data_IF_577383659482
#
_entry.id   IF_577383659482
#
_cell.length_a   1.000
_cell.length_b   1.000
_cell.length_c   1.000
_cell.angle_alpha   90.00
_cell.angle_beta   90.00
_cell.angle_gamma   90.00
#
_symmetry.space_group_name_H-M   'P 1'
#
loop_
_entity.id
_entity.type
_entity.pdbx_description
1 polymer ?
#
# COMPACT_ATOMS: atom_id res chain seq x y z
N UNK A 1 -18.55 -37.67 2.30
CA UNK A 1 -19.48 -36.50 3.21
C UNK A 1 -18.83 -35.11 2.87
N UNK A 2 -18.65 -35.02 1.37
CA UNK A 2 -17.52 -33.77 0.66
C UNK A 2 -18.65 -32.66 0.56
N UNK A 3 -19.09 -31.83 1.38
CA UNK A 3 -20.05 -30.89 1.37
C UNK A 3 -19.30 -29.79 2.08
N UNK A 4 -18.84 -28.77 1.96
CA UNK A 4 -18.74 -27.61 2.33
C UNK A 4 -18.31 -26.60 1.17
N UNK A 5 -19.64 -25.74 0.43
CA UNK A 5 -19.08 -24.86 -0.68
C UNK A 5 -19.56 -23.63 -0.12
N UNK A 6 -19.87 -23.34 1.11
CA UNK A 6 -20.36 -21.74 1.22
C UNK A 6 -19.36 -21.11 2.19
N UNK A 7 -18.19 -21.65 2.51
CA UNK A 7 -17.23 -20.79 3.23
C UNK A 7 -16.34 -20.29 2.19
N UNK A 8 -15.69 -20.77 1.51
CA UNK A 8 -14.53 -20.03 0.36
C UNK A 8 -15.70 -18.91 -0.55
N UNK A 9 -16.55 -19.33 -1.03
CA UNK A 9 -17.14 -17.83 -1.67
C UNK A 9 -17.23 -16.74 -0.70
N UNK A 10 -17.62 -17.01 1.00
CA UNK A 10 -17.56 -15.76 1.27
C UNK A 10 -16.58 -15.07 2.25
N UNK A 11 -15.61 -16.08 2.14
CA UNK A 11 -14.07 -15.83 2.36
C UNK A 11 -13.47 -15.08 1.10
N UNK A 12 -13.82 -15.35 -0.14
CA UNK A 12 -13.28 -15.00 -1.53
C UNK A 12 -13.96 -13.23 -1.35
N UNK A 13 -15.53 -13.13 -1.05
CA UNK A 13 -16.22 -12.04 -1.40
C UNK A 13 -15.47 -10.69 0.06
N UNK A 14 -15.13 -11.74 0.67
CA UNK A 14 -14.57 -10.70 2.32
C UNK A 14 -13.27 -10.20 1.93
N UNK A 15 -12.33 -11.23 0.88
CA UNK A 15 -11.14 -11.29 0.92
C UNK A 15 -10.95 -10.14 0.17
N UNK A 16 -11.67 -9.82 -1.46
CA UNK A 16 -11.65 -9.21 -2.17
C UNK A 16 -12.48 -7.40 -1.87
N UNK A 17 -13.51 -7.61 -0.76
CA UNK A 17 -13.53 -6.24 -0.34
C UNK A 17 -12.43 -5.25 0.61
N UNK A 18 -11.68 -6.28 1.27
CA UNK A 18 -10.81 -5.94 2.02
C UNK A 18 -10.12 -5.64 1.10
N UNK A 19 -9.49 -6.34 0.08
CA UNK A 19 -8.26 -6.20 -0.88
C UNK A 19 -9.06 -4.86 -1.42
N UNK A 20 -9.96 -4.22 -1.60
CA UNK A 20 -10.55 -3.03 -2.42
C UNK A 20 -10.12 -2.11 -1.48
N UNK A 21 -10.88 -2.30 -0.44
CA UNK A 21 -10.55 -1.36 0.90
C UNK A 21 -9.31 -0.75 1.07
N UNK A 22 -8.18 -1.83 1.27
CA UNK A 22 -6.91 -1.43 1.51
C UNK A 22 -6.33 -1.07 0.37
N UNK A 23 -6.32 -1.03 -1.35
CA UNK A 23 -6.16 -0.37 -2.17
C UNK A 23 -6.51 1.06 -1.74
N UNK A 24 -8.05 1.09 -1.84
CA UNK A 24 -8.13 2.62 -1.79
C UNK A 24 -7.63 3.13 -0.70
N UNK A 25 -7.13 3.13 0.66
CA UNK A 25 -6.52 3.59 1.78
C UNK A 25 -4.81 3.36 1.47
N UNK A 26 -4.53 2.90 0.54
CA UNK A 26 -2.74 2.86 0.05
C UNK A 26 -3.20 3.88 -0.63
N UNK A 27 -4.10 4.03 -1.82
CA UNK A 27 -3.91 4.93 -2.74
C UNK A 27 -4.09 6.38 -2.32
N UNK A 28 -4.86 6.31 -1.56
CA UNK A 28 -4.83 7.91 -0.16
C UNK A 28 -3.54 7.95 0.71
N UNK A 29 -3.31 7.51 1.16
CA UNK A 29 -1.89 7.42 1.68
C UNK A 29 -1.14 7.91 0.87
N UNK A 30 -0.43 7.20 -0.46
CA UNK A 30 0.61 7.58 -1.35
C UNK A 30 0.50 9.18 -1.94
N UNK A 31 -1.00 9.16 -2.02
CA UNK A 31 -1.64 10.08 -2.46
C UNK A 31 -1.14 11.24 -1.62
N UNK A 32 -1.29 11.46 -0.50
CA UNK A 32 -0.93 12.47 0.68
C UNK A 32 0.43 12.67 1.01
N UNK A 33 1.08 11.57 1.00
CA UNK A 33 2.99 11.57 0.83
C UNK A 33 3.58 12.26 -0.45
N UNK A 34 2.36 12.23 -1.24
CA UNK A 34 3.37 12.59 -2.35
C UNK A 34 2.80 14.39 -2.44
N UNK A 35 1.67 14.44 -2.28
CA UNK A 35 1.71 16.01 -2.33
C UNK A 35 2.03 16.82 -0.96
N UNK A 36 2.71 16.10 0.73
CA UNK A 36 3.46 16.41 1.56
C UNK A 36 4.65 16.76 1.08
N UNK A 37 5.32 15.81 0.30
CA UNK A 37 6.54 15.49 -0.24
C UNK A 37 6.60 16.96 -1.01
N UNK A 38 6.53 16.98 -1.70
CA UNK A 38 6.51 17.78 -3.50
C UNK A 38 5.17 18.70 -3.44
N UNK A 39 4.61 19.61 -2.19
CA UNK A 39 3.45 20.42 -1.99
C UNK A 39 2.69 20.51 -3.20
N UNK A 40 2.43 19.34 -4.36
CA UNK A 40 1.68 19.74 -5.33
C UNK A 40 1.15 17.81 -5.82
N UNK A 41 -0.50 18.27 -6.71
CA UNK A 41 -0.75 16.93 -6.55
C UNK A 41 0.02 15.93 -7.25
N UNK A 42 -0.07 15.30 -7.37
CA UNK A 42 1.15 13.59 -7.90
C UNK A 42 0.73 13.97 -9.40
N UNK A 43 2.00 13.96 -10.10
CA UNK A 43 2.02 14.30 -11.83
C UNK A 43 1.48 12.72 -12.45
N UNK A 44 0.39 13.37 -13.53
CA UNK A 44 -0.37 12.18 -14.25
C UNK A 44 0.79 11.78 -15.08
N UNK A 45 0.53 10.62 -16.17
CA UNK A 45 1.54 10.26 -16.69
C UNK A 45 2.24 10.65 -17.57
N UNK A 46 1.40 12.00 -18.17
CA UNK A 46 2.27 12.58 -18.97
C UNK A 46 3.00 13.60 -19.01
N UNK A 47 2.69 14.56 -17.83
CA UNK A 47 3.69 15.32 -17.14
C UNK A 47 5.35 15.45 -17.50
N UNK A 48 6.11 15.36 -18.30
CA UNK A 48 7.34 15.52 -18.75
C UNK A 48 8.51 16.30 -18.29
N UNK A 49 8.99 15.23 -17.52
CA UNK A 49 10.36 15.79 -17.58
C UNK A 49 11.52 16.55 -16.17
N UNK A 50 10.80 16.90 -15.28
CA UNK A 50 11.74 17.49 -14.05
C UNK A 50 11.53 17.63 -12.89
N UNK A 51 11.70 16.01 -12.66
CA UNK A 51 11.72 15.29 -11.05
C UNK A 51 13.39 15.87 -10.67
N UNK A 52 13.33 17.40 -9.81
CA UNK A 52 14.29 17.52 -9.01
C UNK A 52 15.08 16.44 -8.48
N UNK A 53 16.51 16.38 -8.38
CA UNK A 53 17.07 15.36 -7.79
C UNK A 53 16.75 15.18 -5.78
N UNK A 54 16.37 16.52 -5.45
CA UNK A 54 15.89 16.91 -4.36
C UNK A 54 14.41 15.93 -3.77
N UNK A 55 13.62 16.09 -4.92
CA UNK A 55 12.65 15.12 -5.07
C UNK A 55 12.68 13.82 -5.19
N UNK A 56 13.80 13.37 -5.84
CA UNK A 56 13.69 11.64 -6.05
C UNK A 56 14.62 11.74 -4.85
N UNK A 57 15.42 12.37 -3.86
CA UNK A 57 15.80 11.90 -2.86
C UNK A 57 14.71 11.71 -1.72
N UNK A 58 14.31 12.78 -1.38
CA UNK A 58 12.69 12.92 -0.89
C UNK A 58 12.19 11.54 -0.73
N UNK A 59 11.53 11.08 -2.15
CA UNK A 59 10.66 9.63 -2.11
C UNK A 59 11.49 8.84 -1.61
N UNK A 60 13.24 8.56 -2.28
CA UNK A 60 13.61 7.45 -1.95
C UNK A 60 13.21 7.40 -0.23
N UNK A 61 13.43 8.45 0.65
CA UNK A 61 14.05 8.16 1.77
C UNK A 61 12.63 7.89 2.30
N UNK A 62 11.16 8.19 2.09
CA UNK A 62 9.79 7.95 2.10
C UNK A 62 10.01 6.72 2.16
N UNK A 63 9.72 6.23 0.42
CA UNK A 63 10.33 4.14 -0.11
C UNK A 63 10.59 4.14 1.15
N UNK A 64 11.87 4.06 1.17
CA UNK A 64 13.02 3.26 2.09
C UNK A 64 12.26 2.85 4.02
N UNK A 65 11.63 4.45 4.50
CA UNK A 65 11.54 4.20 5.54
C UNK A 65 9.80 3.06 5.55
N UNK A 66 8.98 3.07 4.60
CA UNK A 66 7.37 2.45 3.94
C UNK A 66 7.95 1.18 4.20
N UNK A 67 8.76 0.64 3.50
CA UNK A 67 9.32 -0.58 3.37
C UNK A 67 10.21 -1.33 4.62
N UNK A 68 10.76 -0.20 5.52
CA UNK A 68 11.32 -0.78 6.50
C UNK A 68 10.09 -1.16 7.36
N UNK A 69 8.93 -0.58 7.27
CA UNK A 69 7.81 -0.48 8.40
C UNK A 69 7.18 -2.23 8.07
N UNK A 70 6.56 -2.18 6.74
CA UNK A 70 6.31 -3.01 6.21
C UNK A 70 7.01 -4.44 6.58
N UNK A 71 8.32 -4.28 6.27
CA UNK A 71 8.77 -5.35 6.67
C UNK A 71 9.04 -6.19 8.40
N UNK A 72 9.12 -4.56 9.13
CA UNK A 72 8.37 -4.98 10.48
C UNK A 72 6.94 -5.18 10.76
N UNK A 73 6.13 -5.15 10.26
CA UNK A 73 4.94 -5.59 10.49
C UNK A 73 4.56 -6.86 9.87
N UNK A 74 4.89 -7.11 8.73
CA UNK A 74 4.87 -8.56 8.20
C UNK A 74 5.94 -9.32 9.17
N UNK A 75 7.00 -9.10 9.59
CA UNK A 75 7.70 -10.09 10.82
C UNK A 75 6.87 -10.48 12.02
N UNK A 76 6.22 -9.02 12.14
CA UNK A 76 5.18 -9.31 13.83
C UNK A 76 4.21 -9.63 13.66
N UNK A 77 3.25 -9.58 12.57
CA UNK A 77 2.31 -9.77 11.88
C UNK A 77 2.23 -11.22 11.73
N UNK A 78 3.17 -11.86 11.23
CA UNK A 78 3.50 -13.56 11.04
C UNK A 78 3.62 -13.82 12.37
N UNK A 79 4.46 -13.48 13.37
CA UNK A 79 4.66 -13.81 14.70
C UNK A 79 3.68 -13.72 15.37
N UNK A 80 2.57 -12.97 15.35
CA UNK A 80 1.14 -12.75 15.78
C UNK A 80 0.22 -13.80 15.58
N UNK A 81 0.45 -14.16 14.23
CA UNK A 81 -0.64 -15.24 13.00
C UNK A 81 0.07 -16.69 13.73
N UNK A 82 1.29 -16.95 13.56
CA UNK A 82 1.98 -18.12 13.69
C UNK A 82 1.90 -18.50 15.39
N UNK A 83 1.44 -17.44 16.72
CA UNK A 83 1.10 -17.88 17.46
C UNK A 83 0.15 -18.59 18.43
#
# INVERSE_FOLDING_TARGET
MVDTPSQSTQSKLIGAVVALGAAWVAQKIVSTAWQAASGHQPPKADDEGDARFAEVAGAAVITGAVIALVRVLATRGAAKMLR
#
